data_IF_762960277817
#
_entry.id   IF_762960277817
#
_cell.length_a   1.000
_cell.length_b   1.000
_cell.length_c   1.000
_cell.angle_alpha   90.00
_cell.angle_beta   90.00
_cell.angle_gamma   90.00
#
_symmetry.space_group_name_H-M   'P 1'
#
loop_
_entity.id
_entity.type
_entity.pdbx_description
1 polymer ?
#
# COMPACT_ATOMS: atom_id res chain seq x y z
N UNK A 1 -16.38 -30.42 -6.12
CA UNK A 1 -15.37 -30.21 -6.01
C UNK A 1 -14.88 -29.22 -7.31
N UNK A 2 -15.47 -27.58 -7.10
CA UNK A 2 -14.81 -26.69 -8.19
C UNK A 2 -13.18 -26.23 -7.69
N UNK A 3 -12.85 -26.20 -9.43
CA UNK A 3 -10.69 -26.14 -9.55
C UNK A 3 -11.09 -24.67 -10.05
N UNK A 4 -9.69 -24.09 -9.69
CA UNK A 4 -9.61 -22.85 -9.99
C UNK A 4 -8.73 -22.97 -11.37
N UNK A 5 -9.53 -22.65 -12.69
CA UNK A 5 -9.30 -22.87 -14.15
C UNK A 5 -8.41 -22.05 -14.75
N UNK A 6 -8.01 -20.79 -13.95
CA UNK A 6 -7.60 -20.04 -14.63
C UNK A 6 -6.29 -18.94 -13.50
N UNK A 7 -5.51 -18.52 -14.23
CA UNK A 7 -4.73 -17.39 -13.68
C UNK A 7 -4.49 -16.55 -14.82
N UNK A 8 -5.21 -15.63 -15.12
CA UNK A 8 -4.55 -14.57 -15.75
C UNK A 8 -4.05 -13.21 -15.64
N UNK A 9 -3.53 -12.36 -16.61
CA UNK A 9 -2.65 -11.41 -15.86
C UNK A 9 -2.61 -10.39 -16.83
N UNK A 10 -3.01 -9.07 -16.62
CA UNK A 10 -3.37 -8.05 -17.46
C UNK A 10 -2.60 -6.92 -17.62
N UNK A 11 -1.45 -6.06 -18.57
CA UNK A 11 -0.77 -4.79 -18.36
C UNK A 11 -1.74 -3.68 -18.48
N UNK A 12 -2.01 -3.61 -17.41
CA UNK A 12 -2.91 -2.01 -17.15
C UNK A 12 -2.49 -1.10 -16.77
N UNK A 13 -2.30 0.38 -17.58
CA UNK A 13 -1.70 1.51 -17.21
C UNK A 13 -2.49 2.62 -17.58
N UNK A 14 -2.54 3.82 -16.64
CA UNK A 14 -3.30 5.31 -16.62
C UNK A 14 -1.63 6.14 -17.30
N UNK A 15 -1.90 7.09 -17.97
CA UNK A 15 -1.03 8.00 -18.34
C UNK A 15 -1.06 8.93 -17.08
N UNK A 16 -0.57 9.02 -16.09
CA UNK A 16 -0.87 9.87 -15.04
C UNK A 16 0.97 10.99 -15.88
N UNK A 17 1.51 10.67 -16.14
CA UNK A 17 2.68 11.50 -16.50
C UNK A 17 1.84 12.72 -17.61
N UNK A 18 1.21 12.75 -18.16
CA UNK A 18 0.34 13.63 -18.81
C UNK A 18 -0.18 14.80 -17.91
N UNK A 19 -0.16 15.02 -16.79
CA UNK A 19 -1.06 15.91 -15.66
C UNK A 19 0.00 16.06 -14.41
N UNK A 20 1.29 15.59 -14.46
CA UNK A 20 1.98 15.46 -13.66
C UNK A 20 1.58 14.17 -12.22
N UNK A 21 0.28 13.84 -12.08
CA UNK A 21 0.02 13.04 -11.32
C UNK A 21 0.87 11.90 -11.12
N UNK A 22 1.37 11.93 -9.36
CA UNK A 22 2.15 11.21 -9.04
C UNK A 22 3.78 11.51 -9.15
N UNK A 23 4.01 12.58 -9.67
CA UNK A 23 5.70 13.11 -9.75
C UNK A 23 5.91 13.21 -8.44
N UNK A 24 7.35 12.14 -8.53
CA UNK A 24 8.31 12.49 -7.53
C UNK A 24 9.74 13.13 -7.58
N UNK A 25 10.74 13.06 -6.89
CA UNK A 25 11.32 13.64 -6.80
C UNK A 25 12.79 12.85 -7.76
N UNK A 26 12.56 11.32 -7.54
CA UNK A 26 12.92 9.66 -8.32
C UNK A 26 12.28 9.36 -9.32
N UNK A 27 11.35 10.32 -9.66
CA UNK A 27 9.39 9.64 -10.61
C UNK A 27 9.42 10.63 -10.97
N UNK A 28 10.08 11.78 -12.02
CA UNK A 28 9.48 12.69 -12.41
C UNK A 28 8.14 12.54 -13.74
N UNK A 29 7.78 11.19 -14.30
CA UNK A 29 6.82 11.00 -14.76
C UNK A 29 6.89 9.52 -15.03
N UNK A 30 5.72 9.01 -13.63
CA UNK A 30 4.71 7.96 -13.73
C UNK A 30 3.77 7.94 -14.53
N UNK A 31 3.65 6.33 -15.29
CA UNK A 31 2.59 6.11 -15.49
C UNK A 31 1.98 5.19 -14.91
N UNK A 32 0.77 5.29 -14.04
CA UNK A 32 0.75 4.53 -12.77
C UNK A 32 -0.18 3.23 -13.41
N UNK A 33 0.15 1.68 -13.45
CA UNK A 33 -0.05 1.29 -13.44
C UNK A 33 -0.17 -0.38 -12.79
N UNK A 34 -0.71 -1.45 -13.36
CA UNK A 34 -1.19 -2.84 -12.33
C UNK A 34 -0.63 -4.26 -13.17
N UNK A 35 -0.16 -5.02 -13.05
CA UNK A 35 -0.22 -6.26 -13.75
C UNK A 35 -1.03 -7.01 -12.27
N UNK A 36 -2.22 -6.61 -13.22
CA UNK A 36 -3.91 -7.34 -12.58
C UNK A 36 -3.92 -8.37 -13.01
N UNK A 37 -4.41 -8.91 -11.74
CA UNK A 37 -4.49 -10.70 -11.83
C UNK A 37 -6.20 -10.98 -11.28
N UNK A 38 -6.53 -12.35 -12.74
CA UNK A 38 -7.99 -12.43 -12.55
C UNK A 38 -7.83 -14.11 -12.14
N UNK A 39 -8.33 -14.83 -10.73
CA UNK A 39 -8.37 -16.04 -10.76
C UNK A 39 -9.85 -16.21 -10.91
N UNK A 40 -9.73 -17.61 -12.13
CA UNK A 40 -11.80 -18.09 -12.35
C UNK A 40 -11.69 -19.60 -12.10
N UNK A 41 -12.77 -19.85 -12.00
CA UNK A 41 -13.04 -21.10 -11.21
C UNK A 41 -14.17 -21.65 -12.25
N UNK A 42 -14.11 -23.29 -12.42
CA UNK A 42 -15.27 -24.12 -12.33
C UNK A 42 -16.76 -24.19 -11.24
N UNK A 43 -16.43 -22.96 -10.53
CA UNK A 43 -17.69 -22.80 -9.79
C UNK A 43 -19.16 -22.34 -10.09
N UNK A 44 -20.25 -22.90 -10.26
CA UNK A 44 -20.84 -22.29 -10.57
C UNK A 44 -21.79 -20.77 -9.89
N UNK A 45 -20.90 -20.16 -9.29
CA UNK A 45 -21.26 -18.88 -8.45
C UNK A 45 -20.77 -17.49 -9.55
N UNK A 46 -19.60 -17.67 -10.26
CA UNK A 46 -19.35 -17.20 -11.21
C UNK A 46 -18.29 -15.86 -10.94
N UNK A 47 -17.99 -16.36 -9.46
CA UNK A 47 -16.97 -15.06 -8.88
C UNK A 47 -15.67 -15.44 -9.82
N UNK A 48 -15.09 -14.34 -9.45
CA UNK A 48 -13.80 -13.78 -10.29
C UNK A 48 -12.61 -13.27 -8.84
N UNK A 49 -11.80 -13.99 -8.46
CA UNK A 49 -11.08 -13.06 -7.38
C UNK A 49 -9.68 -12.41 -7.90
N UNK A 50 -9.56 -11.28 -7.53
CA UNK A 50 -9.22 -9.99 -8.27
C UNK A 50 -7.72 -9.57 -7.19
N UNK A 51 -6.87 -9.06 -7.65
CA UNK A 51 -6.00 -8.73 -7.39
C UNK A 51 -4.15 -8.02 -8.30
N UNK A 52 -3.43 -7.50 -7.71
CA UNK A 52 -2.48 -6.74 -8.71
C UNK A 52 -1.35 -6.57 -8.10
N UNK A 53 -0.28 -6.44 -8.95
CA UNK A 53 0.80 -5.55 -8.44
C UNK A 53 1.03 -4.13 -8.77
N UNK A 54 1.40 -3.15 -8.03
CA UNK A 54 1.02 -1.77 -8.41
C UNK A 54 2.38 -1.42 -8.57
N UNK A 55 2.54 -0.84 -10.00
CA UNK A 55 4.15 -0.42 -11.07
C UNK A 55 3.78 0.88 -11.15
N UNK A 56 4.71 1.46 -11.85
CA UNK A 56 4.64 3.02 -12.24
C UNK A 56 5.00 3.13 -14.11
N UNK A 57 4.53 2.07 -14.54
CA UNK A 57 4.99 2.19 -15.48
C UNK A 57 5.74 0.63 -16.53
N UNK A 58 6.64 1.06 -17.07
CA UNK A 58 7.82 -0.06 -17.54
C UNK A 58 7.67 -0.77 -16.57
N UNK A 59 7.99 -2.29 -16.61
CA UNK A 59 8.34 -3.25 -15.80
C UNK A 59 7.06 -4.27 -15.58
N UNK A 60 5.85 -4.44 -16.02
CA UNK A 60 4.67 -4.90 -16.06
C UNK A 60 5.01 -5.97 -16.49
N UNK A 61 5.75 -5.96 -17.35
CA UNK A 61 5.47 -7.90 -18.25
C UNK A 61 6.61 -8.54 -17.49
N UNK A 62 7.74 -7.65 -16.88
CA UNK A 62 8.34 -8.60 -15.68
C UNK A 62 7.50 -9.31 -14.91
N UNK A 63 6.64 -8.47 -13.64
CA UNK A 63 5.68 -9.28 -13.06
C UNK A 63 4.55 -9.91 -13.70
N UNK A 64 4.18 -9.82 -15.34
CA UNK A 64 3.36 -10.99 -15.58
C UNK A 64 4.45 -11.95 -15.97
N UNK A 65 5.32 -12.09 -16.16
CA UNK A 65 6.19 -13.31 -16.12
C UNK A 65 6.54 -13.90 -14.86
N UNK A 66 6.79 -13.65 -13.96
CA UNK A 66 6.71 -13.78 -12.48
C UNK A 66 5.30 -14.02 -11.81
N UNK A 67 4.26 -13.22 -12.36
CA UNK A 67 2.86 -14.27 -11.83
C UNK A 67 2.30 -15.93 -12.48
N UNK A 68 2.61 -15.53 -14.02
CA UNK A 68 2.97 -16.87 -14.76
C UNK A 68 3.76 -18.11 -14.32
N UNK A 69 5.29 -17.34 -13.80
CA UNK A 69 5.60 -18.71 -12.99
C UNK A 69 5.04 -19.32 -11.63
N UNK A 70 3.97 -18.15 -11.32
CA UNK A 70 3.07 -19.13 -10.07
C UNK A 70 2.22 -20.32 -10.46
N UNK A 71 1.81 -20.11 -11.62
CA UNK A 71 0.28 -20.53 -12.21
C UNK A 71 0.74 -22.43 -11.51
N UNK A 72 1.46 -23.02 -11.60
CA UNK A 72 1.41 -24.41 -10.78
C UNK A 72 1.31 -24.68 -9.59
N UNK A 73 0.92 -23.26 -8.73
CA UNK A 73 0.71 -23.36 -7.16
C UNK A 73 -0.73 -23.34 -7.35
N UNK A 74 -1.64 -22.90 -8.47
CA UNK A 74 -3.08 -22.47 -8.36
C UNK A 74 -3.92 -22.89 -8.99
N UNK A 75 -3.42 -23.16 -9.90
CA UNK A 75 -4.12 -23.92 -11.50
C UNK A 75 -4.56 -25.28 -11.26
N UNK A 76 -6.07 -25.69 -11.18
CA UNK A 76 -6.04 -27.10 -10.91
C UNK A 76 -6.09 -27.53 -9.60
N UNK A 77 -5.86 -26.51 -8.75
CA UNK A 77 -6.24 -26.50 -7.59
C UNK A 77 -7.88 -26.82 -6.99
N UNK A 78 -7.81 -27.33 -6.14
CA UNK A 78 -9.44 -27.53 -5.35
C UNK A 78 -9.49 -25.76 -4.46
N UNK A 79 -10.35 -25.74 -4.94
CA UNK A 79 -10.87 -24.04 -4.46
C UNK A 79 -11.12 -23.90 -3.27
N UNK A 80 -11.99 -24.86 -2.64
CA UNK A 80 -12.40 -25.21 -1.48
C UNK A 80 -11.11 -25.71 -0.55
N UNK A 81 -10.25 -26.08 -0.71
CA UNK A 81 -9.05 -26.51 -0.02
C UNK A 81 -8.39 -25.27 0.29
N UNK A 82 -7.66 -24.45 -1.13
CA UNK A 82 -6.83 -23.14 -0.89
C UNK A 82 -7.71 -22.23 0.20
N UNK A 83 -9.22 -22.04 -0.38
CA UNK A 83 -9.49 -20.70 0.32
C UNK A 83 -9.57 -21.61 1.98
N UNK A 84 -9.03 -22.87 1.91
CA UNK A 84 -9.78 -22.88 3.65
C UNK A 84 -8.44 -22.84 4.40
N UNK A 85 -7.02 -23.17 3.36
CA UNK A 85 -5.80 -22.72 4.03
C UNK A 85 -4.85 -22.00 3.52
N UNK A 86 -5.26 -20.46 3.60
CA UNK A 86 -4.67 -19.70 3.02
C UNK A 86 -3.00 -18.93 3.31
N UNK A 87 -3.14 -19.52 4.66
CA UNK A 87 -1.91 -19.85 5.80
C UNK A 87 -0.67 -20.97 4.54
N UNK A 88 -1.22 -22.09 4.60
CA UNK A 88 -0.16 -23.05 3.64
C UNK A 88 -0.21 -22.87 2.54
N UNK A 89 -1.32 -22.33 1.66
CA UNK A 89 -1.01 -21.65 0.21
C UNK A 89 -0.38 -20.84 0.29
N UNK A 90 0.02 -19.28 1.29
CA UNK A 90 0.72 -18.64 1.20
C UNK A 90 2.49 -19.28 0.73
N UNK A 91 2.51 -20.09 2.34
CA UNK A 91 3.83 -20.44 2.17
C UNK A 91 4.27 -21.91 1.73
N UNK A 92 3.07 -22.22 0.77
CA UNK A 92 3.39 -23.04 -0.61
C UNK A 92 4.12 -22.64 -1.46
N UNK A 93 4.16 -21.41 -2.04
CA UNK A 93 4.77 -20.38 -2.99
C UNK A 93 5.54 -19.58 -2.65
N UNK A 94 6.05 -18.80 -1.06
CA UNK A 94 6.63 -18.62 -0.58
C UNK A 94 8.07 -18.81 -0.62
N UNK A 95 7.98 -20.64 0.16
CA UNK A 95 8.73 -21.46 0.37
C UNK A 95 9.36 -22.18 -0.97
N UNK A 96 8.39 -22.07 -1.76
CA UNK A 96 9.17 -22.71 -3.25
C UNK A 96 10.87 -22.24 -3.87
N UNK A 97 11.48 -23.69 -3.37
CA UNK A 97 12.87 -23.67 -3.40
C UNK A 97 13.53 -22.98 -4.33
N UNK A 98 13.13 -23.33 -5.50
CA UNK A 98 14.03 -23.07 -7.00
C UNK A 98 13.60 -21.25 -7.42
N UNK A 99 11.98 -21.06 -7.00
CA UNK A 99 11.77 -19.61 -7.36
C UNK A 99 12.78 -18.72 -5.90
N UNK A 100 12.49 -19.21 -4.79
CA UNK A 100 13.49 -18.22 -3.94
C UNK A 100 14.90 -17.93 -4.61
N UNK A 101 15.31 -18.47 -5.57
CA UNK A 101 16.79 -18.17 -5.63
C UNK A 101 16.48 -16.57 -6.59
N UNK A 102 15.59 -15.95 -6.95
CA UNK A 102 15.52 -15.07 -8.28
C UNK A 102 14.97 -13.65 -6.74
N UNK A 103 15.61 -13.97 -5.36
CA UNK A 103 15.61 -12.69 -4.51
C UNK A 103 14.67 -13.68 -3.56
N UNK A 104 14.74 -14.32 -2.17
CA UNK A 104 14.72 -14.59 -1.10
C UNK A 104 13.59 -13.88 -0.40
N UNK A 105 12.15 -13.93 -0.80
CA UNK A 105 10.99 -12.62 -0.36
C UNK A 105 11.48 -11.61 -0.45
N UNK A 106 11.70 -10.73 -1.46
CA UNK A 106 11.61 -9.53 -1.73
C UNK A 106 11.34 -9.78 -3.24
N UNK A 107 11.44 -8.22 -3.96
CA UNK A 107 10.95 -8.40 -5.32
C UNK A 107 10.28 -8.38 -6.09
N UNK A 108 10.47 -8.77 -7.83
CA UNK A 108 9.43 -8.98 -8.26
C UNK A 108 8.68 -10.25 -8.28
N UNK A 109 9.33 -11.10 -7.63
CA UNK A 109 8.62 -12.62 -7.49
C UNK A 109 7.57 -12.43 -6.03
N UNK A 110 8.53 -11.45 -4.76
CA UNK A 110 7.48 -11.51 -3.87
C UNK A 110 6.33 -10.78 -4.04
N UNK A 111 6.57 -9.45 -4.88
CA UNK A 111 5.19 -9.09 -5.31
C UNK A 111 4.28 -9.26 -5.89
N UNK A 112 4.85 -10.83 -7.08
CA UNK A 112 3.84 -11.49 -7.63
C UNK A 112 2.92 -12.18 -7.20
N UNK A 113 3.38 -12.89 -5.96
CA UNK A 113 3.03 -13.39 -5.18
C UNK A 113 1.95 -13.45 -4.48
N UNK A 114 2.07 -11.53 -3.76
CA UNK A 114 1.15 -10.54 -3.49
C UNK A 114 0.23 -10.92 -4.20
N UNK A 115 0.30 -10.42 -5.40
CA UNK A 115 -1.18 -10.65 -6.73
C UNK A 115 -1.75 -11.48 -6.44
N UNK A 116 -1.32 -12.70 -6.35
CA UNK A 116 -2.20 -14.06 -6.50
C UNK A 116 -2.64 -14.22 -5.21
N UNK A 117 -2.30 -14.25 -4.27
CA UNK A 117 -2.61 -14.15 -2.64
C UNK A 117 -3.92 -13.05 -2.37
N UNK A 118 -3.38 -12.25 -3.06
CA UNK A 118 -4.83 -11.00 -2.77
C UNK A 118 -6.19 -11.14 -3.58
N UNK A 119 -5.79 -11.59 -4.42
CA UNK A 119 -6.54 -12.34 -5.32
C UNK A 119 -7.35 -13.88 -4.54
N UNK A 120 -6.43 -14.69 -4.10
CA UNK A 120 -7.35 -15.86 -3.55
C UNK A 120 -7.94 -14.66 -2.45
N UNK A 121 -7.87 -14.25 -1.35
CA UNK A 121 -8.56 -13.55 -0.19
C UNK A 121 -9.64 -12.80 -1.09
N UNK A 122 -9.65 -12.27 -1.71
CA UNK A 122 -10.71 -11.56 -2.51
C UNK A 122 -12.07 -12.48 -2.83
N UNK A 123 -11.42 -13.51 -3.76
CA UNK A 123 -12.71 -14.70 -4.13
C UNK A 123 -12.79 -14.88 -2.97
N UNK A 124 -12.21 -15.25 -1.70
CA UNK A 124 -12.41 -15.87 -0.78
C UNK A 124 -13.68 -15.00 0.21
N UNK A 125 -13.55 -13.56 0.38
CA UNK A 125 -14.44 -12.39 0.69
C UNK A 125 -15.64 -12.51 0.11
N UNK A 126 -15.80 -12.54 -1.39
CA UNK A 126 -16.68 -12.90 -2.54
C UNK A 126 -17.75 -13.70 -1.87
N UNK A 127 -17.29 -14.93 -1.56
CA UNK A 127 -17.87 -16.05 -1.37
C UNK A 127 -18.26 -15.87 -0.23
N UNK A 128 -17.88 -15.59 0.93
CA UNK A 128 -18.74 -15.05 1.99
C UNK A 128 -20.17 -14.14 2.00
N UNK A 129 -19.60 -13.34 0.66
CA UNK A 129 -20.73 -12.51 1.08
C UNK A 129 -20.18 -11.15 1.58
N UNK A 130 -18.66 -10.83 2.37
CA UNK A 130 -18.05 -10.00 3.06
C UNK A 130 -16.76 -9.18 2.52
N UNK A 131 -17.18 -8.05 2.67
CA UNK A 131 -15.46 -7.41 2.71
C UNK A 131 -14.70 -7.64 3.34
N UNK A 132 -13.11 -7.86 2.97
CA UNK A 132 -12.24 -8.57 3.61
C UNK A 132 -11.86 -8.12 4.80
N UNK A 133 -11.91 -6.78 4.95
CA UNK A 133 -12.00 -6.47 6.47
C UNK A 133 -12.42 -7.36 7.41
N UNK A 134 -13.46 -7.02 6.94
CA UNK A 134 -14.63 -7.68 8.30
C UNK A 134 -14.64 -9.35 8.47
N UNK A 135 -14.42 -10.18 6.70
CA UNK A 135 -14.40 -10.92 7.26
C UNK A 135 -12.75 -11.36 7.87
N UNK A 136 -11.60 -10.78 7.56
CA UNK A 136 -10.65 -11.32 8.18
C UNK A 136 -10.89 -10.53 9.86
N UNK A 137 -11.59 -9.66 10.59
CA UNK A 137 -11.92 -9.52 11.70
C UNK A 137 -12.61 -9.96 12.07
N UNK A 138 -13.74 -10.83 11.76
CA UNK A 138 -14.56 -12.12 12.20
C UNK A 138 -13.56 -13.81 12.18
N UNK A 139 -12.17 -13.79 11.82
CA UNK A 139 -11.55 -15.29 12.06
C UNK A 139 -11.20 -15.28 13.60
N UNK A 140 -11.44 -16.19 14.24
CA UNK A 140 -10.70 -16.55 15.64
C UNK A 140 -9.51 -16.40 15.65
N UNK A 141 -8.81 -15.62 16.96
CA UNK A 141 -7.55 -15.87 16.96
C UNK A 141 -6.89 -16.68 16.61
N UNK A 142 -6.98 -17.77 16.80
CA UNK A 142 -6.07 -19.10 15.73
C UNK A 142 -6.13 -18.89 14.57
N UNK A 143 -6.95 -18.86 13.99
CA UNK A 143 -6.87 -18.65 12.75
C UNK A 143 -6.09 -17.48 12.26
N UNK A 144 -6.46 -16.45 12.75
CA UNK A 144 -5.47 -15.41 12.27
C UNK A 144 -3.55 -15.58 12.58
N UNK A 145 -3.50 -16.09 13.71
CA UNK A 145 -1.88 -16.96 13.76
C UNK A 145 -1.72 -17.84 13.15
N UNK A 146 -2.60 -18.65 12.23
CA UNK A 146 -1.98 -20.01 11.47
C UNK A 146 -2.05 -19.11 9.84
N UNK A 147 -2.49 -17.72 9.95
CA UNK A 147 -2.24 -17.07 8.47
C UNK A 147 -0.61 -16.95 8.23
N UNK A 148 0.27 -16.42 9.45
CA UNK A 148 1.21 -15.94 9.70
C UNK A 148 2.24 -16.81 9.16
N UNK A 149 3.38 -16.85 8.95
CA UNK A 149 4.95 -17.37 8.61
C UNK A 149 5.87 -16.76 9.96
N UNK A 150 6.08 -16.99 10.89
CA UNK A 150 6.82 -16.46 12.11
C UNK A 150 8.34 -16.68 11.53
N UNK A 151 8.35 -17.48 10.55
CA UNK A 151 10.03 -17.90 10.15
C UNK A 151 10.96 -16.47 10.27
N UNK A 152 11.96 -16.12 10.70
CA UNK A 152 12.68 -15.49 10.93
C UNK A 152 12.61 -14.20 11.84
N UNK A 153 11.01 -14.38 12.88
CA UNK A 153 10.45 -13.07 13.31
C UNK A 153 10.59 -13.60 15.02
N UNK A 154 10.73 -14.57 15.03
CA UNK A 154 10.42 -15.34 16.49
C UNK A 154 11.40 -14.85 18.01
N UNK A 155 12.43 -13.71 16.90
CA UNK A 155 13.25 -13.24 17.91
C UNK A 155 12.54 -11.46 18.34
N UNK A 156 12.01 -11.67 17.65
CA UNK A 156 10.69 -10.08 17.67
C UNK A 156 8.87 -10.32 18.36
N UNK A 157 8.74 -11.18 17.35
CA UNK A 157 7.11 -11.94 18.25
C UNK A 157 7.08 -13.45 17.70
N UNK A 158 6.41 -13.87 18.81
CA UNK A 158 6.34 -15.65 18.33
C UNK A 158 5.01 -15.50 18.45
N UNK A 159 4.37 -17.05 18.26
CA UNK A 159 3.11 -16.98 17.95
C UNK A 159 2.04 -16.92 18.88
N UNK A 160 3.01 -17.31 20.24
CA UNK A 160 1.82 -17.64 21.22
C UNK A 160 1.84 -15.76 21.87
N UNK A 161 2.44 -15.16 21.68
CA UNK A 161 2.60 -13.43 22.02
C UNK A 161 1.41 -12.87 21.31
N UNK A 162 1.33 -13.32 19.19
CA UNK A 162 0.34 -12.90 18.46
C UNK A 162 -0.55 -13.65 18.84
N UNK A 163 -0.79 -14.68 19.01
CA UNK A 163 -2.49 -15.67 20.15
C UNK A 163 -2.70 -14.64 21.22
N UNK A 164 -1.63 -13.91 22.01
CA UNK A 164 -2.13 -13.26 23.08
C UNK A 164 -2.85 -11.62 22.68
N UNK A 165 -2.35 -10.96 21.94
CA UNK A 165 -2.96 -9.77 21.45
C UNK A 165 -3.74 -10.20 20.36
N UNK A 166 -4.27 -10.97 19.65
CA UNK A 166 -5.42 -11.08 18.97
C UNK A 166 -6.58 -11.69 20.30
N UNK A 167 -6.12 -12.31 21.07
CA UNK A 167 -7.10 -13.00 22.07
C UNK A 167 -7.13 -11.29 23.21
N UNK A 168 -6.61 -10.68 23.41
CA UNK A 168 -6.88 -9.28 24.28
C UNK A 168 -8.03 -9.02 23.18
N UNK A 169 -7.43 -8.52 21.93
CA UNK A 169 -8.28 -7.68 21.12
C UNK A 169 -9.99 -8.29 20.91
N UNK A 170 -10.27 -9.34 20.84
CA UNK A 170 -11.65 -9.99 20.74
C UNK A 170 -12.69 -9.71 21.56
N UNK A 171 -12.75 -9.49 22.83
CA UNK A 171 -13.93 -8.86 23.41
C UNK A 171 -14.56 -7.56 22.90
N UNK A 172 -13.41 -6.44 22.61
CA UNK A 172 -13.68 -5.25 22.10
C UNK A 172 -14.09 -4.94 20.42
N UNK A 173 -13.83 -6.49 19.57
CA UNK A 173 -14.29 -6.16 18.11
C UNK A 173 -15.48 -5.47 17.73
N UNK A 174 -16.60 -5.93 18.59
CA UNK A 174 -18.22 -5.26 18.05
C UNK A 174 -17.88 -3.77 18.54
N UNK A 175 -17.22 -3.53 19.62
CA UNK A 175 -17.07 -2.12 19.82
C UNK A 175 -16.57 -1.21 18.66
N UNK A 176 -15.11 -1.91 19.00
CA UNK A 176 -14.72 -1.02 17.53
C UNK A 176 -15.09 -0.93 16.26
N UNK A 177 -15.70 -1.97 15.49
CA UNK A 177 -16.91 -2.53 14.64
C UNK A 177 -17.40 -1.07 14.56
N UNK A 178 -18.55 -1.17 15.30
CA UNK A 178 -19.37 -0.27 15.17
C UNK A 178 -19.07 1.37 15.77
N UNK A 179 -17.55 1.54 16.69
CA UNK A 179 -16.86 2.44 16.40
C UNK A 179 -16.69 3.32 15.16
N UNK A 180 -15.77 2.53 14.24
CA UNK A 180 -15.71 2.40 12.96
C UNK A 180 -16.72 2.88 11.92
N UNK A 181 -17.73 2.13 12.08
CA UNK A 181 -18.97 2.27 11.25
C UNK A 181 -19.31 3.75 11.40
N UNK A 182 -19.41 4.34 12.65
CA UNK A 182 -19.78 5.39 13.05
C UNK A 182 -18.91 6.45 12.90
N UNK A 183 -17.54 5.89 12.56
CA UNK A 183 -16.52 7.54 12.40
C UNK A 183 -15.65 7.46 11.46
N UNK A 184 -16.10 6.46 10.68
CA UNK A 184 -14.52 6.46 9.42
C UNK A 184 -13.53 5.90 10.09
N UNK A 185 -12.68 5.82 8.90
CA UNK A 185 -11.21 5.81 9.57
C UNK A 185 -10.27 6.50 9.07
N UNK A 186 -9.65 7.47 9.74
CA UNK A 186 -9.04 8.95 9.31
C UNK A 186 -8.22 9.09 7.85
N UNK A 187 -8.11 9.87 6.98
CA UNK A 187 -7.42 9.86 5.87
C UNK A 187 -6.29 11.14 5.68
N UNK A 188 -5.09 11.19 5.50
CA UNK A 188 -4.62 12.29 4.59
C UNK A 188 -4.22 11.89 3.39
N UNK A 189 -4.29 13.38 2.62
CA UNK A 189 -3.94 13.03 1.62
C UNK A 189 -2.67 14.12 0.89
N UNK A 190 -2.46 13.25 -0.02
CA UNK A 190 -0.74 13.57 -1.43
C UNK A 190 -1.57 14.37 -2.20
N UNK A 191 -2.97 14.54 -2.71
CA UNK A 191 -2.82 15.29 -3.93
C UNK A 191 -2.65 16.30 -4.39
N UNK A 192 -2.54 17.35 -2.95
CA UNK A 192 -2.17 18.83 -3.55
C UNK A 192 -0.31 18.68 -3.42
N UNK A 193 0.45 17.83 -3.38
CA UNK A 193 1.92 17.95 -2.98
C UNK A 193 2.58 17.00 -4.03
N UNK A 194 1.95 16.47 -5.19
CA UNK A 194 3.32 16.03 -6.63
C UNK A 194 4.21 17.23 -6.86
N UNK A 195 5.17 16.71 -6.95
CA UNK A 195 6.16 17.92 -8.03
C UNK A 195 5.93 17.59 -9.30
N UNK A 196 6.00 19.51 -9.86
CA UNK A 196 5.51 19.78 -11.29
C UNK A 196 4.22 20.70 -10.68
N UNK A 197 3.42 20.84 -9.76
CA UNK A 197 2.22 21.32 -9.99
C UNK A 197 3.05 22.91 -9.99
N UNK A 198 2.32 24.16 -10.28
CA UNK A 198 2.64 25.23 -9.98
C UNK A 198 1.84 25.81 -9.08
N UNK A 199 2.29 27.04 -8.20
CA UNK A 199 1.85 27.82 -7.36
C UNK A 199 0.27 27.43 -6.86
N UNK A 200 -0.21 27.79 -8.20
CA UNK A 200 -2.37 27.89 -8.29
C UNK A 200 -2.24 26.50 -7.64
N UNK A 201 -1.86 25.55 -8.07
CA UNK A 201 -2.79 24.40 -8.59
C UNK A 201 -2.36 23.69 -6.81
N UNK A 202 -1.36 23.69 -6.60
CA UNK A 202 -0.82 24.00 -5.35
C UNK A 202 -1.37 24.25 -4.30
N UNK A 203 -1.86 25.58 -4.40
CA UNK A 203 -2.66 26.18 -3.11
C UNK A 203 -4.45 26.32 -3.47
N UNK A 204 -5.05 25.89 -4.79
CA UNK A 204 -6.03 25.52 -5.05
C UNK A 204 -6.28 24.41 -4.24
N UNK A 205 -5.56 23.12 -4.50
CA UNK A 205 -6.11 21.60 -4.12
C UNK A 205 -5.37 21.81 -2.47
N UNK A 206 -4.48 22.78 -1.59
CA UNK A 206 -4.44 22.65 -0.39
C UNK A 206 -5.96 23.46 0.07
N UNK A 207 -6.47 24.13 -0.26
CA UNK A 207 -7.44 24.65 0.00
C UNK A 207 -8.89 23.63 0.00
N UNK A 208 -9.06 23.00 -1.17
CA UNK A 208 -9.59 21.86 -1.87
C UNK A 208 -9.53 20.66 -0.39
N UNK A 209 -8.60 20.47 -0.13
CA UNK A 209 -7.99 19.39 0.54
C UNK A 209 -8.46 19.83 2.14
N UNK A 210 -8.32 20.73 3.05
CA UNK A 210 -8.97 21.64 3.74
C UNK A 210 -10.35 21.53 4.08
N UNK A 211 -11.17 22.00 2.72
CA UNK A 211 -12.44 22.06 2.77
C UNK A 211 -13.12 20.67 2.76
N UNK A 212 -12.66 19.80 2.42
CA UNK A 212 -13.20 18.34 2.07
C UNK A 212 -12.90 17.56 3.67
N UNK A 213 -12.38 18.41 4.53
CA UNK A 213 -12.48 17.78 5.98
C UNK A 213 -10.71 16.99 6.27
N UNK A 214 -9.96 17.12 5.39
CA UNK A 214 -8.09 16.67 5.96
C UNK A 214 -7.56 17.46 6.64
N UNK A 215 -7.43 16.96 7.74
CA UNK A 215 -6.57 17.42 8.79
C UNK A 215 -5.23 17.38 8.68
N UNK A 216 -4.48 17.03 7.79
CA UNK A 216 -3.17 16.45 7.11
C UNK A 216 -3.21 16.40 5.35
N UNK A 217 -2.14 16.99 5.01
CA UNK A 217 -1.48 17.11 3.71
C UNK A 217 -0.47 16.45 3.65
N UNK A 218 0.01 15.90 2.87
CA UNK A 218 2.14 15.55 2.13
C UNK A 218 2.35 15.69 0.91
N UNK A 219 3.51 16.54 0.98
CA UNK A 219 4.02 17.38 0.16
C UNK A 219 5.22 16.75 -0.74
N UNK A 220 5.85 16.30 -2.22
CA UNK A 220 6.74 15.72 -2.14
C UNK A 220 7.75 16.96 -2.33
N UNK A 221 8.95 16.10 -1.93
CA UNK A 221 10.09 17.04 -1.56
C UNK A 221 11.40 16.66 -2.67
N UNK A 222 12.42 17.12 -2.52
CA UNK A 222 13.72 16.84 -2.98
C UNK A 222 14.16 16.72 -3.91
N UNK A 223 13.20 17.73 -5.04
CA UNK A 223 13.80 17.74 -6.35
C UNK A 223 15.24 18.92 -6.38
N UNK A 224 14.11 20.30 -5.38
CA UNK A 224 15.39 21.71 -4.94
C UNK A 224 15.32 22.04 -3.90
N UNK A 225 16.17 22.52 -3.17
CA UNK A 225 15.62 22.80 -1.90
C UNK A 225 14.98 24.24 -1.06
N UNK A 226 15.21 24.93 -2.47
CA UNK A 226 14.55 26.61 -2.17
C UNK A 226 13.45 26.44 -2.50
N UNK A 227 13.39 25.55 -4.16
CA UNK A 227 11.62 24.91 -4.26
C UNK A 227 10.65 24.69 -3.30
N UNK A 228 11.20 23.50 -2.52
CA UNK A 228 10.43 23.05 -1.81
C UNK A 228 10.49 23.95 -0.39
N UNK A 229 10.93 24.47 0.06
CA UNK A 229 11.04 25.92 1.03
C UNK A 229 9.66 26.98 0.31
N UNK A 230 9.96 27.07 -0.74
CA UNK A 230 9.29 27.82 -1.53
C UNK A 230 7.13 26.98 -1.69
N UNK A 231 7.31 25.90 -2.13
CA UNK A 231 6.06 25.21 -1.75
C UNK A 231 5.82 25.24 -0.53
N UNK A 232 6.42 24.55 0.50
CA UNK A 232 6.47 24.27 1.82
C UNK A 232 5.69 25.83 2.70
N UNK A 233 5.93 26.88 2.32
CA UNK A 233 5.51 28.13 2.33
C UNK A 233 4.76 28.84 1.98
N UNK A 234 3.90 28.23 0.40
CA UNK A 234 2.85 28.29 0.01
C UNK A 234 1.66 27.45 0.55
N UNK A 235 2.03 25.94 0.93
CA UNK A 235 0.70 25.10 1.84
C UNK A 235 0.46 25.20 3.12
N UNK A 236 1.27 25.91 4.33
CA UNK A 236 1.72 26.25 5.26
C UNK A 236 0.56 27.40 4.83
N UNK A 237 1.17 28.46 4.41
CA UNK A 237 0.04 29.61 4.67
C UNK A 237 -1.36 29.43 4.45
N UNK A 238 -1.67 28.90 3.54
CA UNK A 238 -3.13 28.14 2.59
C UNK A 238 -3.68 27.30 3.67
N UNK A 239 -3.28 26.59 4.27
CA UNK A 239 -3.87 25.19 5.07
C UNK A 239 -3.79 25.68 6.59
N UNK A 240 -3.20 27.01 7.17
CA UNK A 240 -3.09 27.70 8.27
C UNK A 240 -2.41 26.18 9.33
N UNK A 241 -2.07 27.03 10.37
CA UNK A 241 -1.28 26.32 11.61
C UNK A 241 -1.90 24.88 12.23
N UNK A 242 -3.07 24.53 12.13
CA UNK A 242 -3.59 23.82 12.45
C UNK A 242 -4.01 22.37 11.86
N UNK A 243 -3.83 22.38 9.99
CA UNK A 243 -3.47 21.11 9.36
C UNK A 243 -1.84 21.00 9.86
N UNK A 244 -2.01 19.86 9.38
CA UNK A 244 -0.16 18.86 9.52
C UNK A 244 -0.22 18.70 8.37
N UNK A 245 1.25 18.90 8.35
CA UNK A 245 1.80 18.73 6.74
C UNK A 245 2.97 17.72 6.84
N UNK A 246 2.88 16.43 6.01
CA UNK A 246 4.10 15.99 6.40
C UNK A 246 4.65 16.03 4.44
N UNK A 247 6.49 15.75 4.99
CA UNK A 247 7.02 15.68 3.65
C UNK A 247 7.33 14.21 3.16
N UNK A 248 7.61 13.73 1.90
CA UNK A 248 8.37 12.60 1.21
C UNK A 248 9.09 12.65 0.22
N UNK A 249 10.69 12.03 0.31
CA UNK A 249 11.51 12.65 -0.46
C UNK A 249 11.79 11.36 -1.44
N UNK A 250 11.05 10.72 -1.28
CA UNK A 250 11.07 9.24 -2.05
C UNK A 250 12.54 8.85 -2.50
N UNK A 251 12.89 8.68 -1.35
CA UNK A 251 14.59 7.85 -1.02
C UNK A 251 15.90 8.82 -1.35
N UNK A 252 15.08 10.10 -1.86
CA UNK A 252 16.14 11.31 -2.65
C UNK A 252 17.94 11.24 -1.80
N UNK A 253 18.12 11.28 -0.88
CA UNK A 253 19.20 11.72 0.08
C UNK A 253 19.92 10.63 0.86
N UNK A 254 21.49 10.93 0.37
CA UNK A 254 21.94 10.56 1.75
C UNK A 254 21.86 10.99 3.07
N UNK A 255 21.84 10.36 4.21
CA UNK A 255 22.27 11.00 5.60
C UNK A 255 22.63 12.38 6.10
N UNK A 256 23.59 13.06 5.08
CA UNK A 256 23.95 14.23 5.42
C UNK A 256 23.42 15.48 4.99
N UNK A 257 22.33 15.25 3.51
CA UNK A 257 21.89 15.60 2.93
C UNK A 257 20.57 15.95 3.22
N UNK A 258 20.11 14.48 3.95
CA UNK A 258 18.79 14.41 4.45
C UNK A 258 18.57 15.43 5.58
N UNK A 259 19.65 15.55 6.24
CA UNK A 259 19.82 16.52 7.94
C UNK A 259 19.53 17.40 7.16
N UNK A 260 20.58 18.09 6.21
CA UNK A 260 20.25 19.29 5.81
C UNK A 260 19.29 20.16 5.71
N UNK A 261 18.83 18.90 4.55
CA UNK A 261 17.48 19.76 3.65
C UNK A 261 16.45 19.58 4.61
N UNK A 262 16.32 18.58 5.44
CA UNK A 262 15.20 18.75 6.75
C UNK A 262 14.96 20.25 7.45
N UNK A 263 16.44 20.62 7.72
CA UNK A 263 16.51 21.42 8.74
C UNK A 263 15.89 22.64 8.02
N UNK A 264 16.07 23.18 7.03
CA UNK A 264 15.85 23.91 5.75
C UNK A 264 14.22 24.02 6.12
N UNK A 265 13.72 22.87 5.92
CA UNK A 265 11.97 22.59 6.00
C UNK A 265 11.02 22.47 7.60
N UNK A 266 12.26 22.22 8.37
CA UNK A 266 12.11 22.69 9.71
C UNK A 266 10.97 23.59 10.44
N UNK A 267 11.33 24.80 10.35
CA UNK A 267 10.44 25.89 10.50
C UNK A 267 9.03 25.68 9.77
N UNK A 268 8.35 24.80 8.51
CA UNK A 268 7.21 24.59 8.62
C UNK A 268 6.13 23.50 9.43
N UNK A 269 6.77 23.06 10.29
CA UNK A 269 6.51 22.56 11.48
C UNK A 269 6.01 20.84 10.91
N UNK A 270 6.87 20.18 10.23
CA UNK A 270 6.75 18.74 9.59
C UNK A 270 6.46 18.29 10.37
N UNK A 271 5.27 17.25 10.16
CA UNK A 271 4.47 16.09 10.62
C UNK A 271 4.89 14.86 10.94
N UNK A 272 5.92 14.72 9.52
CA UNK A 272 7.22 13.28 9.43
C UNK A 272 7.71 13.21 8.40
N UNK A 273 8.84 13.03 8.04
CA UNK A 273 9.44 13.27 6.95
C UNK A 273 9.08 11.74 6.13
N UNK A 274 9.37 10.98 5.11
CA UNK A 274 8.92 9.76 4.71
C UNK A 274 10.01 9.50 3.89
N UNK A 275 9.97 8.41 3.75
CA UNK A 275 11.78 7.73 2.79
C UNK A 275 12.63 8.81 2.98
N UNK A 276 13.40 8.98 4.03
CA UNK A 276 14.59 10.24 3.36
C UNK A 276 15.60 9.43 2.83
N UNK A 277 15.97 8.25 2.53
CA UNK A 277 16.87 7.61 1.79
C UNK A 277 16.74 6.32 1.75
N UNK A 278 17.58 5.68 0.91
CA UNK A 278 17.04 4.26 0.30
C UNK A 278 16.56 3.66 1.47
N UNK A 279 15.75 2.49 1.03
CA UNK A 279 14.68 1.90 1.59
C UNK A 279 15.44 0.32 2.29
N UNK A 280 16.61 0.14 1.60
CA UNK A 280 17.37 -0.98 2.05
C UNK A 280 18.15 -0.60 3.26
N UNK A 281 18.37 0.99 3.13
CA UNK A 281 19.94 1.02 4.13
C UNK A 281 18.77 1.61 5.79
N UNK A 282 18.78 0.43 6.52
CA UNK A 282 17.80 0.59 8.18
C UNK A 282 19.07 1.35 9.01
N UNK A 283 20.12 1.61 8.68
CA UNK A 283 20.62 2.10 9.79
C UNK A 283 21.09 3.81 9.43
N UNK A 284 21.09 3.70 8.02
CA UNK A 284 21.20 5.62 7.73
C UNK A 284 19.40 6.01 8.00
N UNK A 285 18.39 5.44 7.80
CA UNK A 285 17.34 5.69 8.60
C UNK A 285 17.31 5.92 10.13
N UNK A 286 17.37 4.91 10.73
CA UNK A 286 17.85 5.30 12.53
C UNK A 286 19.06 6.60 12.57
N UNK A 287 19.89 6.56 11.68
CA UNK A 287 20.58 7.90 12.23
C UNK A 287 20.21 9.22 11.81
N UNK A 288 19.16 9.03 10.77
CA UNK A 288 18.64 10.43 10.29
C UNK A 288 17.64 10.44 11.46
N UNK A 289 16.99 9.10 11.95
CA UNK A 289 15.49 9.62 12.98
C UNK A 289 16.41 10.37 14.09
N UNK A 290 17.72 9.74 14.09
CA UNK A 290 18.48 10.08 15.69
C UNK A 290 18.64 12.00 15.22
N UNK A 291 18.96 12.34 14.30
CA UNK A 291 19.49 13.41 14.23
C UNK A 291 18.29 14.71 14.09
N UNK A 292 17.31 14.51 12.92
CA UNK A 292 16.37 15.05 12.99
C UNK A 292 15.05 15.21 13.62
N UNK A 293 15.21 14.69 14.87
CA UNK A 293 14.53 14.49 16.53
C UNK A 293 14.26 15.90 16.64
N UNK A 294 13.05 16.09 17.09
CA UNK A 294 11.75 15.01 17.32
C UNK A 294 10.92 14.78 15.96
N UNK A 295 10.99 14.89 14.92
CA UNK A 295 10.40 15.13 13.52
C UNK A 295 10.26 13.08 13.69
N UNK A 296 9.17 12.94 13.33
CA UNK A 296 9.43 11.27 13.03
C UNK A 296 9.88 11.02 11.69
N UNK A 297 10.20 9.59 11.45
CA UNK A 297 10.31 9.36 10.26
C UNK A 297 9.49 8.54 10.05
N UNK A 298 8.73 8.55 8.84
CA UNK A 298 8.12 7.49 8.30
C UNK A 298 8.43 6.84 6.82
N UNK A 299 8.63 5.20 6.71
CA UNK A 299 8.86 4.94 5.75
C UNK A 299 8.20 3.20 5.77
N UNK A 300 8.08 2.36 4.63
CA UNK A 300 7.98 1.02 4.22
C UNK A 300 7.25 0.69 3.43
N UNK A 301 6.79 1.74 2.27
CA UNK A 301 6.53 1.45 1.41
C UNK A 301 7.11 0.61 0.36
N UNK A 302 8.35 0.97 0.23
CA UNK A 302 8.90 0.28 -0.25
C UNK A 302 10.21 -0.97 0.17
N UNK A 303 9.50 -1.59 1.55
CA UNK A 303 9.97 -2.12 2.47
C UNK A 303 10.09 -3.93 1.71
N UNK A 304 11.10 -4.86 1.49
CA UNK A 304 10.87 -6.07 0.79
C UNK A 304 9.77 -7.15 1.48
N UNK A 305 10.03 -6.75 2.53
CA UNK A 305 9.21 -8.01 3.57
C UNK A 305 9.43 -7.96 4.65
N UNK A 306 8.17 -8.79 5.70
CA UNK A 306 8.38 -8.64 7.00
C UNK A 306 9.52 -8.42 8.17
N UNK A 307 10.83 -9.21 7.51
CA UNK A 307 12.35 -9.17 7.84
C UNK A 307 12.73 -7.56 8.30
N UNK A 308 12.43 -6.88 7.29
CA UNK A 308 12.90 -5.78 6.90
C UNK A 308 12.39 -4.60 8.02
N UNK A 309 10.59 -5.14 7.92
CA UNK A 309 9.87 -4.47 8.93
C UNK A 309 10.27 -4.74 10.74
N UNK A 310 10.87 -5.85 10.55
CA UNK A 310 11.52 -6.19 11.45
C UNK A 310 12.57 -5.35 12.38
N UNK A 311 13.26 -5.44 11.20
CA UNK A 311 14.50 -4.86 11.27
C UNK A 311 14.50 -3.44 11.73
N UNK A 312 13.59 -2.21 10.44
CA UNK A 312 13.67 -1.18 10.65
C UNK A 312 12.98 -1.03 12.58
N UNK A 313 12.44 -1.85 12.99
CA UNK A 313 10.97 -1.58 13.96
C UNK A 313 12.57 -1.42 15.44
N UNK A 314 13.22 -2.46 14.83
CA UNK A 314 14.59 -3.06 16.06
C UNK A 314 15.62 -1.92 16.17
N UNK A 315 15.98 -1.62 15.03
CA UNK A 315 17.00 -0.23 15.05
C UNK A 315 15.96 0.86 15.36
N UNK A 316 14.94 1.27 15.45
CA UNK A 316 14.66 2.82 15.94
C UNK A 316 14.14 3.33 14.17
N UNK A 317 13.94 3.01 13.42
CA UNK A 317 14.76 3.66 11.92
C UNK A 317 13.41 4.54 11.91
N UNK A 318 12.13 4.21 12.58
CA UNK A 318 11.02 4.99 12.36
C UNK A 318 10.47 5.17 13.45
N UNK A 319 9.41 5.58 13.44
CA UNK A 319 7.97 6.32 13.95
C UNK A 319 6.74 5.80 14.01
N UNK A 320 6.50 5.86 11.81
CA UNK A 320 5.62 5.80 11.11
C UNK A 320 5.81 4.72 10.60
N UNK A 321 5.41 3.48 10.45
CA UNK A 321 5.20 2.72 9.56
C UNK A 321 4.20 2.47 8.54
N UNK A 322 4.59 2.71 7.38
CA UNK A 322 4.00 2.47 5.96
C UNK A 322 3.62 1.33 5.18
N UNK A 323 2.80 0.49 5.45
CA UNK A 323 2.46 -0.83 5.00
C UNK A 323 1.85 -0.50 3.97
N UNK A 324 2.32 -1.78 2.87
CA UNK A 324 1.45 -1.28 1.34
C UNK A 324 1.12 -2.62 1.11
N UNK A 325 -0.12 -2.39 0.54
CA UNK A 325 -0.98 -3.90 -0.06
C UNK A 325 -0.35 -5.09 -0.50
N UNK A 326 0.33 -4.29 -1.87
CA UNK A 326 0.83 -4.66 -2.82
C UNK A 326 2.41 -5.25 -3.16
N UNK A 327 3.50 -4.48 -2.21
CA UNK A 327 4.76 -4.56 -1.92
C UNK A 327 5.14 -5.42 -1.67
N UNK A 328 4.42 -6.07 -0.21
CA UNK A 328 4.96 -7.76 -0.04
C UNK A 328 4.02 -9.24 -0.24
N UNK A 329 4.31 -9.56 -0.07
CA UNK A 329 3.47 -10.90 -0.24
C UNK A 329 1.65 -11.33 -0.28
N UNK A 330 0.97 -9.78 0.21
CA UNK A 330 -0.48 -9.86 0.28
C UNK A 330 -0.34 -9.66 1.60
N UNK A 331 -1.85 -10.11 2.06
CA UNK A 331 -2.88 -10.31 3.06
C UNK A 331 -1.46 -10.82 4.20
N UNK A 332 -1.43 -11.70 3.93
CA UNK A 332 -0.86 -12.70 4.83
C UNK A 332 0.54 -12.00 5.43
N UNK A 333 1.12 -11.18 4.93
CA UNK A 333 2.81 -11.01 5.28
C UNK A 333 2.22 -9.35 6.07
N UNK A 334 1.57 -8.80 5.38
CA UNK A 334 0.96 -7.33 6.08
C UNK A 334 0.19 -7.67 7.48
N UNK A 335 -0.35 -9.20 7.77
CA UNK A 335 -0.43 -9.53 9.00
C UNK A 335 0.61 -9.75 9.96
N UNK A 336 1.48 -10.37 9.61
CA UNK A 336 2.62 -10.28 10.35
C UNK A 336 3.70 -9.08 10.67
N UNK A 337 3.18 -8.42 10.02
CA UNK A 337 3.82 -6.40 9.70
C UNK A 337 3.30 -5.67 10.98
N UNK A 338 1.68 -6.04 10.88
CA UNK A 338 0.56 -5.33 11.83
C UNK A 338 0.89 -5.75 12.94
N UNK A 339 0.97 -7.21 13.29
CA UNK A 339 1.42 -7.44 14.72
C UNK A 339 3.23 -7.06 14.93
N UNK A 340 3.71 -7.21 14.41
CA UNK A 340 5.19 -6.50 14.75
C UNK A 340 5.05 -5.05 15.52
N UNK A 341 4.22 -4.18 14.45
CA UNK A 341 3.85 -2.87 14.67
C UNK A 341 3.60 -2.84 15.81
N UNK A 342 2.03 -3.40 16.13
CA UNK A 342 0.93 -3.74 17.20
C UNK A 342 2.06 -3.89 18.80
N UNK A 343 2.83 -5.20 19.08
CA UNK A 343 3.52 -5.22 19.90
C UNK A 343 4.56 -4.26 20.19
N UNK A 344 5.14 -3.71 19.53
CA UNK A 344 6.30 -3.10 19.42
C UNK A 344 5.89 -1.18 20.16
N UNK A 345 4.35 -0.91 19.65
CA UNK A 345 3.59 0.26 19.83
C UNK A 345 3.92 1.07 18.58
N UNK A 346 4.27 0.86 17.45
CA UNK A 346 4.57 1.44 16.19
C UNK A 346 3.44 1.99 15.48
N UNK A 347 3.33 2.68 15.17
CA UNK A 347 1.96 3.73 14.57
C UNK A 347 2.03 3.37 13.04
N UNK A 348 1.06 2.62 12.78
CA UNK A 348 1.01 2.34 11.21
C UNK A 348 0.20 3.56 10.58
N UNK A 349 0.32 3.87 9.28
CA UNK A 349 -0.04 4.70 8.50
C UNK A 349 0.16 4.19 6.77
N UNK A 350 -0.39 3.55 6.75
CA UNK A 350 -0.23 2.60 5.62
C UNK A 350 0.02 3.86 4.24
N UNK A 351 0.62 3.45 3.00
CA UNK A 351 0.60 3.93 1.57
C UNK A 351 -0.12 3.53 0.97
N UNK A 352 -0.84 4.37 0.14
CA UNK A 352 -1.62 4.21 -0.72
C UNK A 352 -2.02 4.90 -2.00
N UNK A 353 -0.55 5.95 -2.11
CA UNK A 353 -0.45 6.73 -3.39
C UNK A 353 -0.39 6.20 -5.10
N UNK A 354 -0.96 5.23 -4.96
CA UNK A 354 -1.11 4.76 -6.77
C UNK A 354 -2.50 4.37 -6.40
N UNK A 355 -2.59 3.64 -8.66
CA UNK A 355 -3.95 2.86 -8.59
C UNK A 355 -4.44 1.70 -7.67
N UNK A 356 -5.67 1.89 -7.39
CA UNK A 356 -6.01 0.15 -6.65
C UNK A 356 -5.54 0.04 -5.09
N UNK A 357 -4.55 1.37 -4.96
CA UNK A 357 -3.70 0.97 -3.28
C UNK A 357 -5.16 1.73 -2.40
N UNK A 358 -5.35 2.64 -2.55
CA UNK A 358 -6.83 2.84 -1.69
C UNK A 358 -7.88 1.72 -1.32
N UNK A 359 -8.35 1.25 -2.57
CA UNK A 359 -9.09 -0.07 -2.22
C UNK A 359 -8.63 -0.99 -1.59
N UNK A 360 -7.33 -1.92 -1.45
CA UNK A 360 -6.95 -2.35 -1.18
C UNK A 360 -6.38 -2.19 0.30
N UNK A 361 -5.67 -1.08 0.65
CA UNK A 361 -4.94 -1.05 2.15
C UNK A 361 -6.41 -0.61 2.98
N UNK A 362 -7.27 -0.28 2.85
CA UNK A 362 -8.44 0.40 3.62
C UNK A 362 -8.53 -1.35 4.37
N UNK A 363 -8.80 -1.89 3.78
CA UNK A 363 -9.23 -3.38 4.59
C UNK A 363 -8.04 -4.04 4.98
N UNK A 364 -7.01 -4.00 4.97
CA UNK A 364 -5.84 -4.18 6.32
C UNK A 364 -5.66 -2.92 7.67
N UNK A 365 -6.30 -2.08 7.29
CA UNK A 365 -6.25 -0.50 8.66
C UNK A 365 -7.35 -0.83 9.33
N UNK A 366 -8.92 -1.29 8.36
CA UNK A 366 -9.79 -1.87 9.22
C UNK A 366 -9.70 -2.86 9.93
N UNK A 367 -9.02 -3.94 9.15
CA UNK A 367 -8.61 -5.05 10.31
C UNK A 367 -7.95 -4.41 11.09
N UNK A 368 -7.36 -4.14 11.13
CA UNK A 368 -6.03 -3.70 12.45
C UNK A 368 -7.14 -2.24 13.34
N UNK A 369 -7.87 -1.57 13.07
CA UNK A 369 -8.25 -1.05 13.91
C UNK A 369 -9.64 -1.77 14.50
N UNK A 370 -9.96 -3.33 14.05
CA UNK A 370 -10.91 -3.89 14.71
C UNK A 370 -10.76 -4.80 15.47
N UNK A 371 -9.08 -5.47 14.63
CA UNK A 371 -9.05 -7.01 15.30
C UNK A 371 -8.28 -6.97 16.17
N UNK A 372 -7.14 -6.04 16.51
CA UNK A 372 -5.38 -5.93 16.55
C UNK A 372 -5.70 -4.59 17.67
N UNK A 373 -5.55 -3.56 17.12
CA UNK A 373 -4.43 -2.51 18.30
C UNK A 373 -6.20 -1.25 18.76
N UNK A 374 -7.38 -1.36 17.75
CA UNK A 374 -8.67 -0.22 18.41
C UNK A 374 -8.44 1.11 18.00
N UNK A 375 -6.67 1.70 17.69
CA UNK A 375 -6.80 3.03 17.18
C UNK A 375 -6.83 3.46 16.24
N UNK A 376 -8.29 4.32 16.38
CA UNK A 376 -8.94 4.80 15.34
C UNK A 376 -8.29 6.64 15.17
N UNK A 377 -7.50 7.11 16.60
CA UNK A 377 -7.17 8.49 16.62
C UNK A 377 -5.57 8.84 16.38
N UNK A 378 -4.99 7.70 16.06
CA UNK A 378 -3.29 8.86 15.77
C UNK A 378 -2.95 7.70 14.30
N UNK A 379 -3.73 6.89 14.11
CA UNK A 379 -3.49 6.51 12.69
C UNK A 379 -4.08 6.97 11.54
N UNK A 380 -3.59 6.87 10.50
CA UNK A 380 -4.53 7.62 9.60
C UNK A 380 -4.25 6.72 8.03
N UNK A 381 -5.05 6.66 6.68
CA UNK A 381 -4.44 6.07 5.53
C UNK A 381 -4.20 7.35 4.19
N UNK A 382 -3.28 6.76 3.65
CA UNK A 382 -3.10 7.88 2.78
C UNK A 382 -4.12 7.75 1.92
N UNK A 383 -4.38 8.76 0.81
CA UNK A 383 -5.86 9.42 -0.14
C UNK A 383 -5.16 9.96 -1.25
N UNK A 384 -5.07 9.78 -2.48
CA UNK A 384 -5.06 10.10 -3.70
C UNK A 384 -6.11 10.38 -4.08
N UNK A 385 -6.85 11.44 -5.01
CA UNK A 385 -8.11 11.72 -5.84
C UNK A 385 -8.60 11.34 -7.22
N UNK A 386 -7.16 10.72 -7.18
CA UNK A 386 -7.44 9.81 -8.61
C UNK A 386 -7.42 8.66 -8.97
N UNK A 387 -8.18 8.07 -10.06
CA UNK A 387 -7.96 6.63 -10.68
C UNK A 387 -9.17 5.65 -10.27
N UNK A 388 -10.10 5.93 -8.83
CA UNK A 388 -11.07 5.05 -8.12
C UNK A 388 -12.57 5.23 -9.10
N UNK A 389 -12.38 5.37 -10.11
CA UNK A 389 -13.41 5.68 -11.24
C UNK A 389 -13.59 4.63 -12.24
N UNK A 390 -12.01 3.71 -11.67
CA UNK A 390 -11.90 2.54 -12.82
C UNK A 390 -12.26 1.19 -12.27
N UNK A 391 -12.67 1.18 -11.04
CA UNK A 391 -13.09 0.11 -10.09
C UNK A 391 -14.94 -0.09 -9.56
N UNK A 392 -15.09 -1.20 -9.20
CA UNK A 392 -16.48 -1.62 -9.77
C UNK A 392 -16.80 -1.41 -8.25
N UNK A 393 -15.95 -1.05 -6.94
CA UNK A 393 -16.41 -0.81 -5.66
C UNK A 393 -15.05 0.48 -5.48
N UNK A 394 -15.18 1.14 -5.86
CA UNK A 394 -14.35 2.62 -5.81
C UNK A 394 -14.85 2.93 -4.02
N UNK A 395 -13.23 3.41 -3.57
CA UNK A 395 -13.50 3.65 -1.62
C UNK A 395 -13.80 4.84 -2.02
N UNK A 396 -14.68 5.07 -0.56
CA UNK A 396 -16.08 5.97 -0.22
C UNK A 396 -14.79 7.01 1.11
N UNK A 397 -14.32 8.18 0.30
CA UNK A 397 -13.76 9.10 1.06
C UNK A 397 -14.67 10.44 0.91
N UNK A 398 -14.96 10.57 1.99
CA UNK A 398 -15.27 11.84 2.53
C UNK A 398 -15.37 12.67 4.09
N UNK A 399 -15.13 14.01 4.32
CA UNK A 399 -15.06 14.28 5.25
C UNK A 399 -13.55 13.91 6.16
N UNK A 400 -12.55 13.79 5.12
CA UNK A 400 -11.23 13.33 5.49
C UNK A 400 -11.18 12.20 5.94
N UNK A 401 -12.00 11.12 5.44
CA UNK A 401 -12.47 9.81 6.15
C UNK A 401 -12.81 8.85 5.49
N UNK A 402 -11.95 7.30 5.30
CA UNK A 402 -12.59 6.25 4.76
C UNK A 402 -13.62 5.63 5.46
N UNK A 403 -14.34 5.37 4.50
CA UNK A 403 -15.91 4.59 5.66
C UNK A 403 -15.35 3.07 4.69
N UNK A 404 -15.87 2.52 6.00
CA UNK A 404 -15.96 1.13 5.75
C UNK A 404 -16.53 0.48 4.29
N UNK A 405 -16.13 -0.45 3.49
CA UNK A 405 -16.56 -1.11 2.49
C UNK A 405 -17.75 -1.77 2.91
N UNK A 406 -18.70 -2.20 2.16
CA UNK A 406 -19.85 -3.13 2.64
C UNK A 406 -19.77 -4.50 1.42
N UNK A 407 -19.42 -3.85 0.49
CA UNK A 407 -19.07 -4.75 -0.83
C UNK A 407 -18.31 -5.70 -0.73
N UNK A 408 -19.11 -7.39 -0.59
CA UNK A 408 -18.46 -8.81 -0.73
C UNK A 408 -17.25 -8.58 -1.71
N UNK A 409 -15.74 -8.52 -1.28
CA UNK A 409 -13.84 -8.74 -1.64
C UNK A 409 -13.13 -7.55 -1.16
N UNK A 410 -12.08 -7.66 -1.99
CA UNK A 410 -11.38 -6.92 -1.40
C UNK A 410 -11.45 -5.26 -2.34
N UNK A 411 -12.42 -5.11 -2.78
CA UNK A 411 -12.49 -3.50 -3.70
C UNK A 411 -11.69 -3.28 -4.99
N UNK A 412 -10.79 -4.72 -5.32
CA UNK A 412 -9.81 -4.71 -6.08
C UNK A 412 -10.32 -4.97 -7.50
N UNK A 413 -11.57 -5.00 -8.00
CA UNK A 413 -12.42 -5.67 -9.04
C UNK A 413 -12.30 -4.32 -10.09
N UNK A 414 -11.65 -4.37 -11.37
CA UNK A 414 -11.37 -3.24 -12.49
C UNK A 414 -12.53 -3.05 -13.14
N UNK A 415 -13.33 -2.20 -13.90
CA UNK A 415 -14.22 -2.17 -14.73
C UNK A 415 -13.71 -3.03 -15.96
N UNK A 416 -14.68 -3.85 -16.46
CA UNK A 416 -14.46 -4.47 -17.62
C UNK A 416 -13.98 -3.39 -19.10
N UNK A 417 -14.57 -2.01 -19.22
CA UNK A 417 -14.13 -1.05 -19.94
C UNK A 417 -12.71 -1.01 -19.59
N UNK A 418 -12.74 -0.54 -18.46
CA UNK A 418 -10.98 -0.25 -18.17
C UNK A 418 -10.28 -1.26 -18.69
N UNK A 419 -10.44 -2.58 -18.07
CA UNK A 419 -9.04 -3.27 -18.54
C UNK A 419 -9.19 -3.76 -20.27
N UNK A 420 -10.17 -2.95 -20.58
CA UNK A 420 -9.99 -3.18 -22.46
C UNK A 420 -9.10 -1.67 -22.94
N UNK A 421 -10.01 -0.51 -22.49
CA UNK A 421 -9.62 0.94 -22.44
C UNK A 421 -7.56 1.15 -22.06
N UNK A 422 -7.55 0.83 -20.95
CA UNK A 422 -6.25 1.25 -20.71
C UNK A 422 -5.23 -0.14 -20.79
N UNK A 423 -5.53 -1.40 -21.52
CA UNK A 423 -4.76 -2.87 -21.66
C UNK A 423 -3.10 -2.09 -22.36
N UNK A 424 -2.24 -2.07 -21.81
CA UNK A 424 -1.05 -2.09 -22.59
C UNK A 424 -0.21 -3.25 -23.52
N UNK A 425 0.11 -2.59 -24.97
CA UNK A 425 0.27 -1.38 -25.10
C UNK A 425 -1.52 -1.38 -26.70
N UNK A 426 -1.84 -2.20 -26.46
CA UNK A 426 -2.89 -2.49 -27.46
C UNK A 426 -4.77 -1.47 -27.03
N UNK A 427 -4.52 -1.11 -26.24
CA UNK A 427 -5.61 -0.29 -25.90
C UNK A 427 -5.94 1.47 -25.69
N UNK A 428 -6.87 1.46 -26.34
CA UNK A 428 -7.19 2.78 -27.41
C UNK A 428 -6.17 3.94 -26.53
N UNK A 429 -6.16 4.30 -25.34
CA UNK A 429 -5.55 5.26 -24.28
C UNK A 429 -4.07 5.24 -24.86
N UNK A 430 -3.40 3.95 -25.36
CA UNK A 430 -2.08 3.73 -26.10
C UNK A 430 -2.08 3.82 -27.59
N UNK A 431 -2.72 3.79 -28.16
CA UNK A 431 -2.88 3.96 -29.98
C UNK A 431 -1.74 4.61 -30.55
N UNK A 432 -1.19 5.88 -29.68
CA UNK A 432 -0.50 6.50 -30.66
C UNK A 432 0.75 6.26 -29.53
N UNK A 433 1.49 5.71 -28.63
CA UNK A 433 2.23 5.69 -27.75
C UNK A 433 2.67 4.56 -28.24
N UNK A 434 4.46 5.36 -28.50
CA UNK A 434 5.73 4.07 -28.60
C UNK A 434 5.94 3.53 -27.09
N UNK A 435 5.63 2.08 -26.94
CA UNK A 435 5.60 1.00 -26.12
C UNK A 435 7.20 0.92 -25.73
N UNK A 436 8.63 1.02 -26.50
CA UNK A 436 9.39 1.11 -25.94
C UNK A 436 10.02 2.31 -25.90
N UNK A 437 9.27 3.42 -25.98
CA UNK A 437 9.86 4.59 -25.63
C UNK A 437 9.85 5.01 -23.98
N UNK A 438 11.16 5.05 -23.65
CA UNK A 438 11.78 5.85 -22.35
C UNK A 438 11.38 7.44 -22.47
N UNK A 439 10.53 7.66 -21.53
CA UNK A 439 10.13 9.57 -21.65
C UNK A 439 11.64 10.13 -21.52
N UNK A 440 11.91 11.25 -22.07
CA UNK A 440 13.02 11.70 -21.54
C UNK A 440 13.48 12.30 -20.08
N UNK A 441 12.60 12.47 -19.18
CA UNK A 441 12.56 12.86 -18.02
C UNK A 441 13.37 11.78 -17.33
N UNK A 442 13.27 10.68 -18.02
CA UNK A 442 13.52 9.50 -17.22
C UNK A 442 15.01 9.17 -17.98
N UNK A 443 15.34 9.68 -18.87
CA UNK A 443 17.17 9.73 -19.13
C UNK A 443 18.23 10.04 -18.61
N UNK A 444 18.44 9.48 -17.91
CA UNK A 444 19.62 9.97 -16.59
C UNK A 444 20.50 10.54 -17.59
N UNK A 445 21.35 11.41 -17.53
CA UNK A 445 22.33 11.95 -18.55
C UNK A 445 23.49 11.61 -18.37
#
# INVERSE_FOLDING_TARGET
MSRITGLHVHDIRFPTSREHDGSDAMNPAPDYSAAYVEISTDALDGLVGTGFVFTIGRGNEVQESAIAALRGHVVGADVEAVLADMGGTWRAMVHDSQLRWLGPEKGVMHMAIGAVVNALWDLRAKRAGQPLWALLADLRPEELVDLVDFRYLTDAITPAEALELFRAAEPMRAERRARLERAGYRAYTTTPGWLGYDDEKLARLCREAVDDGFTQIKLKVGGDVDEDVRRMGIARATVGPDIRIAIDANQRWDVDEAVAWIDRLRPFDVAWVEEPTSPDDILAHAEIARRIAPIPVATGEHMANRVIAKQLIQAGSMSVLQIDATRVAGVNENLAILLLAAKHGVRVCPHAGGVGLCEAVQHLSMFDAVALTGDLDTRCIEFVDHLHEHFVTPVDVHDGRYWPPTAPGAGTEMLADTLTTHAFPDGPVWAESDPDRVPDAVRVA
#
